data_IF_501208517472
#
_entry.id   IF_501208517472
#
_cell.length_a   1.000
_cell.length_b   1.000
_cell.length_c   1.000
_cell.angle_alpha   90.00
_cell.angle_beta   90.00
_cell.angle_gamma   90.00
#
_symmetry.space_group_name_H-M   'P 1'
#
loop_
_entity.id
_entity.type
_entity.pdbx_description
1 polymer ?
#
# COMPACT_ATOMS: atom_id res chain seq x y z
N UNK A 1 -8.80 -12.23 -10.56
CA UNK A 1 -9.65 -12.17 -9.52
C UNK A 1 -10.56 -11.21 -9.51
N UNK A 2 -9.88 -9.83 -9.25
CA UNK A 2 -10.44 -8.22 -9.09
C UNK A 2 -11.20 -8.18 -10.65
N UNK A 3 -10.38 -8.72 -11.52
CA UNK A 3 -11.60 -8.45 -12.74
C UNK A 3 -12.88 -9.10 -12.85
N UNK A 4 -12.73 -10.73 -12.18
CA UNK A 4 -13.58 -11.19 -12.49
C UNK A 4 -14.84 -10.55 -11.54
N UNK A 5 -14.97 -10.04 -10.57
CA UNK A 5 -15.86 -9.10 -9.36
C UNK A 5 -16.46 -8.11 -10.25
N UNK A 6 -15.03 -7.23 -11.49
CA UNK A 6 -15.72 -5.89 -11.93
C UNK A 6 -16.45 -6.76 -13.03
N UNK A 7 -16.01 -7.55 -13.98
CA UNK A 7 -16.64 -8.05 -15.13
C UNK A 7 -18.77 -8.89 -14.65
N UNK A 8 -18.53 -9.25 -13.08
CA UNK A 8 -19.73 -9.67 -13.01
C UNK A 8 -20.86 -8.38 -12.58
N UNK A 9 -20.25 -7.84 -11.97
CA UNK A 9 -20.70 -6.65 -11.35
C UNK A 9 -21.24 -5.61 -12.75
N UNK A 10 -20.68 -5.20 -14.06
CA UNK A 10 -21.08 -4.95 -15.05
C UNK A 10 -22.27 -5.49 -15.57
N UNK A 11 -22.01 -7.02 -15.36
CA UNK A 11 -22.99 -7.90 -16.28
C UNK A 11 -24.08 -7.97 -15.58
N UNK A 12 -24.47 -8.03 -14.02
CA UNK A 12 -25.41 -7.75 -13.44
C UNK A 12 -26.10 -6.52 -13.86
N UNK A 13 -25.22 -5.11 -14.15
CA UNK A 13 -25.95 -3.82 -14.29
C UNK A 13 -26.34 -3.33 -15.50
N UNK A 14 -25.84 -4.23 -16.26
CA UNK A 14 -25.88 -4.54 -17.94
C UNK A 14 -26.63 -5.54 -18.30
N UNK A 15 -27.60 -6.45 -17.34
CA UNK A 15 -28.27 -6.91 -17.53
C UNK A 15 -27.97 -8.00 -18.57
N UNK A 16 -26.72 -8.64 -18.76
CA UNK A 16 -26.18 -9.55 -19.92
C UNK A 16 -26.44 -11.00 -19.64
N UNK A 17 -27.40 -11.46 -18.55
CA UNK A 17 -28.14 -13.04 -18.92
C UNK A 17 -28.85 -12.63 -18.66
N UNK A 18 -30.29 -12.54 -19.55
CA UNK A 18 -31.70 -12.66 -19.24
C UNK A 18 -32.13 -14.05 -18.93
N UNK A 19 -32.93 -14.13 -17.81
CA UNK A 19 -33.37 -15.06 -17.12
C UNK A 19 -32.46 -15.93 -15.83
N UNK A 20 -31.87 -14.97 -15.12
CA UNK A 20 -31.41 -15.40 -14.24
C UNK A 20 -32.19 -14.98 -13.35
N UNK A 21 -32.36 -15.54 -11.82
CA UNK A 21 -32.79 -15.38 -10.75
C UNK A 21 -32.30 -13.74 -10.46
N UNK A 22 -33.37 -12.58 -10.22
CA UNK A 22 -32.40 -11.75 -9.59
C UNK A 22 -31.78 -11.47 -8.24
N UNK A 23 -30.56 -10.81 -8.11
CA UNK A 23 -29.86 -10.94 -7.22
C UNK A 23 -28.32 -12.22 -7.27
N UNK A 24 -29.13 -12.81 -8.29
CA UNK A 24 -28.24 -14.02 -8.58
C UNK A 24 -26.28 -13.48 -8.34
N UNK A 25 -26.51 -12.82 -9.88
CA UNK A 25 -24.66 -12.42 -9.90
C UNK A 25 -24.29 -11.79 -9.27
N UNK A 26 -25.17 -10.24 -8.48
CA UNK A 26 -24.75 -10.11 -7.39
C UNK A 26 -24.06 -10.78 -5.88
N UNK A 27 -24.64 -11.94 -5.93
CA UNK A 27 -24.24 -12.39 -4.72
C UNK A 27 -23.33 -13.26 -5.02
N UNK A 28 -22.73 -14.01 -6.51
CA UNK A 28 -21.79 -14.10 -6.76
C UNK A 28 -20.37 -13.19 -6.72
N UNK A 29 -21.15 -12.22 -7.35
CA UNK A 29 -19.52 -11.32 -7.48
C UNK A 29 -19.26 -10.63 -5.86
N UNK A 30 -19.96 -10.40 -4.80
CA UNK A 30 -19.93 -10.51 -3.11
C UNK A 30 -18.56 -11.49 -2.82
N UNK A 31 -19.04 -12.79 -2.83
CA UNK A 31 -18.01 -13.69 -2.33
C UNK A 31 -17.16 -14.37 -3.50
N UNK A 32 -17.02 -13.48 -4.64
CA UNK A 32 -15.75 -13.51 -5.26
C UNK A 32 -15.06 -12.31 -4.49
N UNK A 33 -15.74 -11.40 -4.34
CA UNK A 33 -15.28 -9.87 -3.60
C UNK A 33 -14.16 -10.45 -2.26
N UNK A 34 -15.49 -10.94 -1.54
CA UNK A 34 -14.94 -11.43 -0.31
C UNK A 34 -13.47 -12.86 -0.36
N UNK A 35 -13.55 -13.49 -1.53
CA UNK A 35 -12.70 -14.31 -1.41
C UNK A 35 -11.38 -13.52 -1.72
N UNK A 36 -11.66 -12.81 -2.35
CA UNK A 36 -10.14 -11.92 -3.06
C UNK A 36 -9.42 -11.39 -1.58
N UNK A 37 -10.42 -10.68 -1.06
CA UNK A 37 -10.05 -10.10 0.45
C UNK A 37 -9.58 -10.86 1.26
N UNK A 38 -10.00 -11.93 1.11
CA UNK A 38 -9.52 -12.93 2.24
C UNK A 38 -7.96 -13.28 1.83
N UNK A 39 -8.05 -14.03 0.72
CA UNK A 39 -6.45 -14.19 -0.25
C UNK A 39 -5.90 -13.15 -0.06
N UNK A 40 -5.93 -11.97 -0.25
CA UNK A 40 -5.30 -10.71 0.34
C UNK A 40 -4.82 -10.47 1.74
N UNK A 41 -5.40 -10.42 2.78
CA UNK A 41 -5.11 -9.61 3.38
C UNK A 41 -5.12 -11.19 5.09
N UNK A 42 -5.67 -11.78 4.30
CA UNK A 42 -5.54 -13.32 5.40
C UNK A 42 -4.45 -14.01 5.10
N UNK A 43 -4.78 -14.79 3.72
CA UNK A 43 -3.72 -15.61 3.44
C UNK A 43 -2.14 -15.06 2.63
N UNK A 44 -2.45 -13.26 2.24
CA UNK A 44 -1.20 -13.04 1.64
C UNK A 44 -0.40 -12.28 2.68
N UNK A 45 -1.14 -12.14 3.96
CA UNK A 45 -0.34 -11.25 5.43
C UNK A 45 0.11 -12.66 6.08
N UNK A 46 -0.55 -14.36 5.89
CA UNK A 46 0.29 -15.19 6.95
C UNK A 46 1.36 -15.51 5.69
N UNK A 47 1.19 -15.77 4.33
CA UNK A 47 2.42 -16.28 3.44
C UNK A 47 3.93 -14.97 4.20
N UNK A 48 2.70 -13.68 3.94
CA UNK A 48 4.45 -12.69 4.39
C UNK A 48 4.92 -12.96 5.35
N UNK A 49 4.42 -12.82 6.51
CA UNK A 49 4.90 -13.49 7.57
C UNK A 49 5.75 -14.72 7.73
N UNK A 50 5.33 -15.94 7.21
CA UNK A 50 5.88 -17.32 7.47
C UNK A 50 6.79 -17.63 5.88
N UNK A 51 7.22 -16.55 5.02
CA UNK A 51 7.37 -16.73 4.06
C UNK A 51 9.05 -17.24 4.14
N UNK A 52 9.83 -17.67 3.53
CA UNK A 52 11.14 -18.11 3.70
C UNK A 52 11.63 -16.40 2.90
N UNK A 53 12.94 -16.43 3.19
CA UNK A 53 13.97 -15.18 2.63
C UNK A 53 13.87 -15.95 0.96
N UNK A 54 13.14 -14.88 -0.10
CA UNK A 54 13.33 -15.31 -1.87
C UNK A 54 14.73 -15.19 -2.39
N UNK A 55 15.28 -16.46 -1.64
CA UNK A 55 16.58 -16.37 -2.34
C UNK A 55 16.46 -18.00 -3.04
N UNK A 56 17.32 -18.03 -4.01
CA UNK A 56 17.65 -19.47 -4.35
C UNK A 56 18.98 -20.19 -4.58
N UNK A 57 19.48 -21.07 -4.25
CA UNK A 57 20.32 -21.87 -3.89
C UNK A 57 20.87 -22.65 -4.78
N UNK A 58 22.02 -22.67 -5.98
CA UNK A 58 22.64 -23.14 -7.09
C UNK A 58 24.39 -24.05 -6.41
N UNK A 59 24.19 -24.93 -7.02
CA UNK A 59 25.62 -25.26 -6.84
C UNK A 59 25.66 -25.07 -8.25
N UNK A 60 27.07 -24.80 -8.08
CA UNK A 60 28.10 -24.11 -9.29
C UNK A 60 29.49 -24.74 -9.41
N UNK A 61 29.83 -25.56 -10.08
CA UNK A 61 31.05 -25.96 -9.86
C UNK A 61 32.16 -25.05 -10.63
N UNK A 62 33.29 -24.70 -9.68
CA UNK A 62 33.91 -23.07 -10.38
C UNK A 62 35.45 -24.34 -11.65
N UNK A 63 35.97 -23.64 -12.34
CA UNK A 63 36.92 -23.84 -13.21
C UNK A 63 38.13 -24.91 -12.56
N UNK A 64 37.78 -24.75 -11.36
CA UNK A 64 39.09 -25.24 -10.38
C UNK A 64 38.28 -26.81 -10.06
N UNK A 65 37.94 -27.31 -10.27
CA UNK A 65 36.51 -28.16 -10.29
C UNK A 65 35.86 -28.69 -8.54
N UNK A 66 36.06 -27.49 -7.92
CA UNK A 66 35.97 -27.22 -6.68
C UNK A 66 34.41 -27.13 -6.04
N UNK A 67 33.36 -27.36 -6.15
CA UNK A 67 32.02 -27.12 -5.90
C UNK A 67 31.42 -25.44 -4.79
N UNK A 68 31.41 -24.67 -5.63
CA UNK A 68 30.66 -23.85 -5.19
C UNK A 68 29.19 -23.50 -4.75
N UNK A 69 28.65 -22.83 -3.62
CA UNK A 69 27.43 -22.87 -3.56
C UNK A 69 27.18 -21.38 -4.10
N UNK A 70 26.81 -20.67 -4.78
CA UNK A 70 26.01 -19.74 -5.47
C UNK A 70 24.48 -19.35 -4.97
N UNK A 71 24.31 -18.14 -4.39
CA UNK A 71 22.87 -17.64 -3.44
C UNK A 71 22.40 -16.56 -4.66
N UNK A 72 21.66 -16.80 -5.15
CA UNK A 72 20.88 -15.94 -6.06
C UNK A 72 19.60 -15.48 -5.28
N UNK A 73 20.19 -14.05 -5.70
CA UNK A 73 19.05 -13.30 -4.89
C UNK A 73 19.44 -12.52 -3.41
N UNK A 74 20.87 -13.03 -2.85
CA UNK A 74 21.43 -12.67 -2.21
C UNK A 74 21.38 -10.97 -1.66
N UNK A 75 21.79 -10.16 -2.78
CA UNK A 75 21.73 -8.83 -2.51
C UNK A 75 20.42 -7.95 -2.49
N UNK A 76 19.10 -8.66 -2.85
CA UNK A 76 17.87 -8.10 -2.51
C UNK A 76 16.87 -8.62 -1.79
N UNK A 77 17.43 -9.56 -0.85
CA UNK A 77 16.73 -10.53 0.11
C UNK A 77 15.82 -9.73 1.26
N UNK A 78 16.76 -8.36 1.86
CA UNK A 78 15.52 -7.74 1.85
C UNK A 78 14.48 -7.18 1.67
N UNK A 79 14.73 -6.18 1.09
CA UNK A 79 13.74 -5.53 -0.11
C UNK A 79 12.62 -6.31 -0.80
N UNK A 80 13.25 -7.30 -1.53
CA UNK A 80 12.33 -8.52 -2.20
C UNK A 80 11.27 -9.30 -1.25
N UNK A 81 11.83 -9.78 0.31
CA UNK A 81 10.87 -9.97 0.78
C UNK A 81 9.73 -9.07 1.21
N UNK A 82 10.13 -8.02 1.78
CA UNK A 82 9.55 -6.69 2.15
C UNK A 82 8.60 -6.64 1.40
N UNK A 83 8.61 -6.51 -0.07
CA UNK A 83 7.84 -5.88 -1.29
C UNK A 83 6.63 -6.82 -1.38
N UNK A 84 6.47 -7.93 -0.99
CA UNK A 84 5.70 -9.08 -0.85
C UNK A 84 4.19 -8.10 0.12
N UNK A 85 4.32 -7.39 1.15
CA UNK A 85 3.72 -6.85 1.64
C UNK A 85 2.67 -5.24 1.12
N UNK A 86 3.80 -4.52 0.43
CA UNK A 86 2.82 -3.33 -0.45
C UNK A 86 2.16 -3.99 -1.46
N UNK A 87 2.59 -5.03 -2.11
CA UNK A 87 1.74 -6.02 -3.15
C UNK A 87 0.84 -6.13 -2.65
N UNK A 88 0.48 -7.04 -1.34
CA UNK A 88 -1.13 -7.60 -0.78
C UNK A 88 -1.62 -6.32 -0.79
N UNK A 89 -1.53 -5.08 0.00
CA UNK A 89 -2.41 -3.97 0.20
C UNK A 89 -2.89 -3.07 -1.48
N UNK A 90 -1.43 -3.54 -2.66
CA UNK A 90 -2.19 -2.86 -3.55
C UNK A 90 -2.89 -3.95 -4.03
N UNK A 91 -3.45 -5.35 -4.10
CA UNK A 91 -3.95 -5.99 -4.25
C UNK A 91 -5.49 -5.63 -3.77
N UNK A 92 -5.55 -5.56 -2.41
CA UNK A 92 -6.55 -5.23 -1.84
C UNK A 92 -7.57 -4.17 -2.34
N UNK A 93 -6.20 -2.92 -2.56
CA UNK A 93 -6.91 -1.28 -3.37
C UNK A 93 -7.49 -1.53 -4.28
N UNK A 94 -6.99 -2.29 -5.18
CA UNK A 94 -7.04 -2.16 -6.67
C UNK A 94 -8.66 -3.33 -6.56
N UNK A 95 -9.39 -4.27 -6.46
CA UNK A 95 -10.11 -4.90 -5.88
C UNK A 95 -10.94 -3.49 -5.43
N UNK A 96 -11.10 -2.61 -4.69
CA UNK A 96 -11.90 -1.58 -3.71
C UNK A 96 -12.24 -0.70 -4.87
N UNK A 97 -11.21 -0.56 -5.48
CA UNK A 97 -11.30 0.63 -6.64
C UNK A 97 -11.99 0.55 -7.99
N UNK A 98 -12.73 1.25 -8.38
CA UNK A 98 -13.13 0.89 -9.71
C UNK A 98 -11.96 1.17 -10.72
N UNK A 99 -12.23 0.21 -11.71
CA UNK A 99 -11.20 -0.20 -12.88
C UNK A 99 -10.55 0.79 -13.28
N UNK A 100 -11.14 1.94 -13.36
CA UNK A 100 -9.76 3.04 -13.78
C UNK A 100 -9.12 3.71 -12.68
N UNK A 101 -9.58 3.63 -11.63
CA UNK A 101 -8.46 3.58 -10.48
C UNK A 101 -7.91 2.80 -9.72
N UNK A 102 -8.31 1.60 -10.05
CA UNK A 102 -7.54 -0.29 -9.71
C UNK A 102 -6.37 0.18 -10.70
N UNK A 103 -6.72 0.68 -12.33
CA UNK A 103 -5.52 1.37 -13.03
C UNK A 103 -4.44 1.89 -12.82
N UNK A 104 -5.28 3.32 -12.16
CA UNK A 104 -4.33 4.15 -11.82
C UNK A 104 -3.43 3.74 -10.60
N UNK A 105 -3.66 3.30 -9.72
CA UNK A 105 -3.34 2.54 -8.22
C UNK A 105 -1.95 1.80 -9.01
N UNK A 106 -2.24 0.75 -10.11
CA UNK A 106 -0.98 -0.31 -10.75
C UNK A 106 0.30 0.76 -11.07
N UNK A 107 -0.12 1.83 -11.93
CA UNK A 107 0.78 2.54 -12.57
C UNK A 107 1.42 2.86 -11.56
N UNK A 108 1.18 3.66 -10.20
CA UNK A 108 1.65 4.64 -9.77
C UNK A 108 2.72 3.35 -8.54
N UNK A 109 2.24 2.54 -8.67
CA UNK A 109 2.96 1.27 -7.85
C UNK A 109 4.23 0.73 -8.89
N UNK A 110 3.97 0.99 -10.02
CA UNK A 110 4.79 0.88 -11.41
C UNK A 110 5.95 1.91 -10.85
N UNK A 111 5.10 3.15 -11.06
CA UNK A 111 6.42 4.62 -10.26
C UNK A 111 7.28 4.32 -9.16
N UNK A 112 6.26 3.81 -7.52
CA UNK A 112 6.81 3.30 -6.88
C UNK A 112 8.31 2.59 -6.86
N UNK A 113 8.25 1.09 -8.21
CA UNK A 113 9.52 0.08 -7.90
C UNK A 113 10.50 1.16 -9.01
N UNK A 114 10.01 2.22 -9.99
CA UNK A 114 10.66 2.73 -10.47
C UNK A 114 11.56 3.54 -10.10
N UNK A 115 10.78 4.32 -8.65
CA UNK A 115 11.61 5.18 -7.44
C UNK A 115 12.53 4.44 -7.27
N UNK A 116 12.17 3.32 -6.67
CA UNK A 116 13.14 2.61 -5.26
C UNK A 116 14.38 2.18 -6.58
N UNK A 117 14.33 2.19 -7.69
CA UNK A 117 15.75 1.78 -8.65
C UNK A 117 16.51 2.92 -8.92
N UNK A 118 15.69 4.20 -9.35
CA UNK A 118 16.38 5.45 -9.47
C UNK A 118 17.22 5.73 -8.05
N UNK A 119 16.43 5.93 -7.01
CA UNK A 119 17.37 6.02 -5.50
C UNK A 119 18.20 5.31 -5.69
N UNK A 120 18.35 3.68 -5.74
CA UNK A 120 19.38 2.64 -5.31
C UNK A 120 20.47 3.23 -6.15
N UNK A 121 20.12 3.51 -7.96
CA UNK A 121 21.38 4.06 -8.75
C UNK A 121 21.94 4.88 -8.70
N UNK A 122 21.57 6.16 -7.73
CA UNK A 122 22.03 7.70 -7.47
C UNK A 122 22.53 7.31 -6.28
N UNK A 123 22.71 6.39 -5.37
CA UNK A 123 23.24 5.90 -3.63
C UNK A 123 22.45 7.32 -2.79
N UNK A 124 20.93 7.60 -3.28
CA UNK A 124 20.12 8.21 -2.47
C UNK A 124 19.37 7.67 -1.31
N UNK A 125 19.37 6.53 -1.19
CA UNK A 125 18.67 5.50 0.01
C UNK A 125 18.38 6.17 1.33
N UNK A 126 19.38 6.92 1.65
CA UNK A 126 19.47 7.53 3.13
C UNK A 126 19.10 8.75 3.09
N UNK A 127 18.87 9.62 1.93
CA UNK A 127 18.31 10.90 1.99
C UNK A 127 16.46 10.97 2.10
N UNK A 128 16.19 12.06 2.81
CA UNK A 128 14.53 12.08 3.13
C UNK A 128 13.82 12.82 1.38
N UNK A 129 14.89 12.12 0.23
CA UNK A 129 14.34 12.44 -0.81
C UNK A 129 13.02 11.41 -1.15
N UNK A 130 13.80 10.24 -1.04
CA UNK A 130 12.64 8.89 -1.20
C UNK A 130 11.54 9.12 -0.82
N UNK A 131 11.03 9.13 0.75
CA UNK A 131 10.26 9.55 1.83
C UNK A 131 9.32 10.32 0.98
N UNK A 132 10.26 11.64 0.80
CA UNK A 132 9.15 12.82 0.10
C UNK A 132 8.54 12.37 -0.98
N UNK A 133 9.04 11.74 -1.81
CA UNK A 133 8.56 11.47 -3.43
C UNK A 133 7.30 10.42 -3.24
N UNK A 134 7.93 10.06 -2.22
CA UNK A 134 6.66 8.63 -2.12
C UNK A 134 4.89 9.01 -1.51
N UNK A 135 5.51 10.12 -0.39
CA UNK A 135 4.03 11.11 -0.49
C UNK A 135 3.78 11.67 -1.35
N UNK A 136 4.53 12.51 -1.94
CA UNK A 136 4.03 13.26 -3.50
C UNK A 136 3.18 11.89 -4.08
N UNK A 137 3.92 11.20 -4.93
CA UNK A 137 3.31 10.03 -5.19
C UNK A 137 2.34 9.46 -4.86
N UNK A 138 1.58 9.28 -3.37
CA UNK A 138 0.39 8.85 -2.65
C UNK A 138 -0.76 9.77 -3.05
N UNK A 139 -0.48 11.27 -2.42
CA UNK A 139 -1.26 12.46 -3.05
C UNK A 139 -1.52 12.63 -4.45
N UNK A 140 -0.44 12.53 -5.37
CA UNK A 140 -0.64 12.42 -6.50
C UNK A 140 -2.27 11.31 -7.26
N UNK A 141 -1.60 10.19 -6.57
CA UNK A 141 -2.79 8.92 -7.02
C UNK A 141 -3.79 8.89 -6.27
N UNK A 142 -4.22 9.88 -4.90
CA UNK A 142 -5.33 9.90 -4.61
C UNK A 142 -6.46 10.51 -5.56
N UNK A 143 -5.76 11.36 -6.23
CA UNK A 143 -6.67 12.46 -6.96
C UNK A 143 -6.80 11.77 -8.12
N UNK A 144 -5.41 11.06 -8.86
CA UNK A 144 -6.23 9.94 -10.13
C UNK A 144 -6.85 8.69 -9.90
N UNK A 145 -7.16 8.22 -8.97
CA UNK A 145 -8.25 7.26 -8.50
C UNK A 145 -9.89 7.69 -8.95
N UNK A 146 -10.17 9.10 -8.65
CA UNK A 146 -10.96 10.06 -9.15
C UNK A 146 -11.83 10.42 -7.27
N UNK A 147 -10.54 10.34 -6.91
CA UNK A 147 -10.91 11.30 -5.18
C UNK A 147 -10.90 12.63 -5.21
N UNK A 148 -11.97 12.93 -4.10
CA UNK A 148 -11.37 14.72 -4.29
C UNK A 148 -11.20 14.54 -2.59
N UNK A 149 -10.64 15.92 -2.12
CA UNK A 149 -10.80 16.25 -0.77
C UNK A 149 -11.96 16.97 -0.16
N UNK A 150 -13.64 16.41 -0.29
CA UNK A 150 -14.40 16.56 -0.10
C UNK A 150 -14.99 15.72 0.49
N UNK A 151 -16.28 15.76 1.67
CA UNK A 151 -16.91 14.25 2.23
C UNK A 151 -18.00 13.66 1.48
N UNK A 152 -18.77 14.99 0.54
CA UNK A 152 -19.97 14.39 -0.39
C UNK A 152 -19.04 13.47 -1.26
N UNK A 153 -17.47 13.72 -1.68
CA UNK A 153 -16.98 12.69 -2.98
C UNK A 153 -16.30 11.23 -2.32
N UNK A 154 -16.33 11.17 -1.42
CA UNK A 154 -16.66 9.53 -0.59
C UNK A 154 -17.38 8.44 -1.25
N UNK A 155 -16.83 7.32 -2.00
CA UNK A 155 -17.39 6.59 -2.87
C UNK A 155 -17.96 5.42 -2.51
N UNK A 156 -18.99 5.55 -1.42
CA UNK A 156 -19.76 4.87 -0.66
C UNK A 156 -20.19 3.45 -0.97
N UNK A 157 -20.25 3.67 -2.08
CA UNK A 157 -20.85 2.65 -3.30
C UNK A 157 -19.46 1.39 -2.89
N UNK A 158 -18.46 1.35 -2.81
CA UNK A 158 -17.37 0.30 -2.32
C UNK A 158 -17.55 -0.32 -1.32
N UNK A 159 -18.41 0.05 -0.48
CA UNK A 159 -18.65 -0.82 1.03
C UNK A 159 -19.71 -1.92 0.44
N UNK A 160 -20.34 -1.58 -0.53
CA UNK A 160 -20.93 -2.56 -0.83
C UNK A 160 -20.44 -3.76 -2.33
N UNK A 161 -19.02 -3.55 -1.91
CA UNK A 161 -18.22 -4.74 -2.85
C UNK A 161 -18.19 -5.94 -1.88
N UNK A 162 -18.16 -6.16 -0.66
CA UNK A 162 -17.88 -7.14 -0.06
C UNK A 162 -18.83 -7.74 0.94
N UNK A 163 -19.86 -6.61 0.94
CA UNK A 163 -20.97 -6.80 1.96
C UNK A 163 -22.22 -6.17 1.12
N UNK A 164 -23.37 -6.77 1.64
CA UNK A 164 -24.56 -6.75 1.08
C UNK A 164 -25.68 -5.58 2.00
N UNK A 165 -24.98 -5.20 3.05
CA UNK A 165 -25.55 -4.24 3.90
C UNK A 165 -24.38 -3.62 4.78
N UNK A 166 -24.93 -2.79 5.19
CA UNK A 166 -24.19 -1.97 5.93
C UNK A 166 -23.94 -2.48 7.53
N UNK A 167 -22.47 -2.65 7.64
CA UNK A 167 -22.40 -3.95 8.80
C UNK A 167 -20.75 -3.28 9.63
N UNK A 168 -20.84 -2.42 10.86
CA UNK A 168 -19.54 -1.86 11.84
C UNK A 168 -18.78 -3.37 11.84
N UNK A 169 -17.51 -3.63 12.20
CA UNK A 169 -16.72 -2.04 11.98
C UNK A 169 -16.33 -2.74 10.62
N UNK A 170 -17.00 -3.37 9.65
CA UNK A 170 -16.13 -3.59 8.19
C UNK A 170 -16.63 -2.62 7.15
N UNK A 171 -17.39 -1.94 7.16
CA UNK A 171 -18.19 -0.86 6.09
C UNK A 171 -17.08 0.51 6.32
N UNK A 172 -16.82 0.92 7.51
CA UNK A 172 -15.73 2.21 7.70
C UNK A 172 -14.68 1.60 7.01
N UNK A 173 -14.00 0.29 7.50
CA UNK A 173 -12.58 -0.08 6.95
C UNK A 173 -12.79 -0.25 5.50
N UNK A 174 -13.32 -0.69 5.15
CA UNK A 174 -13.56 -1.01 3.39
C UNK A 174 -13.39 0.29 2.93
N UNK A 175 -14.22 1.10 3.18
CA UNK A 175 -14.13 2.61 2.53
C UNK A 175 -12.78 3.43 2.69
N UNK A 176 -12.52 3.60 4.10
CA UNK A 176 -11.38 4.00 4.44
C UNK A 176 -10.00 3.05 3.67
N UNK A 177 -10.18 2.15 3.08
CA UNK A 177 -8.92 1.35 2.46
C UNK A 177 -9.20 2.02 0.55
N UNK A 178 -10.38 2.25 0.27
CA UNK A 178 -10.56 2.54 -0.96
C UNK A 178 -10.58 4.47 -0.91
N UNK A 179 -10.83 5.12 -0.10
CA UNK A 179 -10.35 6.63 0.05
C UNK A 179 -8.98 7.13 0.24
N UNK A 180 -8.61 5.75 1.17
CA UNK A 180 -6.97 6.28 0.84
C UNK A 180 -6.08 5.25 0.78
N UNK A 181 -6.55 4.34 -0.10
CA UNK A 181 -5.97 3.25 -0.85
C UNK A 181 -4.16 3.24 -1.53
N UNK A 182 -4.65 5.10 -2.05
CA UNK A 182 -2.72 5.22 -2.42
C UNK A 182 -1.73 6.03 -1.78
N UNK A 183 -2.34 6.23 -0.45
CA UNK A 183 -1.44 7.13 0.54
C UNK A 183 -1.32 5.84 1.69
N UNK A 184 -2.02 4.59 1.69
CA UNK A 184 -1.61 3.32 2.34
C UNK A 184 -0.98 2.35 1.82
N UNK A 185 -0.71 2.40 0.50
CA UNK A 185 0.12 1.80 -0.36
C UNK A 185 1.41 2.37 0.01
N UNK A 186 1.84 4.07 -0.11
CA UNK A 186 2.55 4.77 -0.62
C UNK A 186 3.46 4.60 1.13
N UNK A 187 2.86 4.85 2.14
CA UNK A 187 3.35 4.62 3.55
C UNK A 187 4.33 2.71 3.65
N UNK A 188 2.96 2.11 3.36
CA UNK A 188 3.48 0.84 2.96
C UNK A 188 5.16 0.81 2.57
N UNK A 189 5.12 1.21 1.11
CA UNK A 189 6.09 0.98 0.15
C UNK A 189 7.54 1.86 0.94
N UNK A 190 7.51 2.82 2.34
CA UNK A 190 8.44 3.53 2.83
C UNK A 190 9.39 3.09 3.24
N UNK A 191 9.34 1.90 3.82
CA UNK A 191 10.88 1.02 4.40
C UNK A 191 10.88 0.10 2.70
N UNK A 192 10.51 0.26 2.02
CA UNK A 192 11.24 -0.31 0.75
C UNK A 192 12.60 0.55 0.18
N UNK A 193 12.30 2.28 0.45
CA UNK A 193 13.13 2.90 0.51
C UNK A 193 15.07 2.47 0.79
N UNK A 194 14.87 2.14 1.86
CA UNK A 194 15.84 1.33 2.73
C UNK A 194 16.28 -0.01 2.71
N UNK A 195 15.54 -0.44 1.90
CA UNK A 195 15.38 -2.06 1.95
C UNK A 195 15.80 -2.69 0.66
N UNK A 196 15.49 -1.62 -0.33
CA UNK A 196 15.55 -2.17 -1.94
C UNK A 196 17.45 -2.79 -2.06
N UNK A 197 17.43 -3.65 -2.39
CA UNK A 197 18.65 -4.06 -2.78
C UNK A 197 19.60 -4.52 -1.80
N UNK A 198 19.25 -4.56 -0.64
CA UNK A 198 20.12 -4.98 0.65
C UNK A 198 19.77 -5.78 0.95
N UNK A 199 21.29 -7.05 1.12
CA UNK A 199 21.45 -8.21 1.09
C UNK A 199 21.30 -8.54 3.06
N UNK A 200 21.08 -9.58 3.56
CA UNK A 200 20.56 -10.30 4.85
C UNK A 200 21.20 -9.48 6.08
N UNK A 201 22.58 -9.28 6.02
CA UNK A 201 23.14 -8.81 7.38
C UNK A 201 22.99 -7.39 7.15
N UNK A 202 22.26 -6.41 6.72
CA UNK A 202 22.56 -4.96 6.98
C UNK A 202 22.19 -4.41 8.18
N UNK A 203 22.96 -3.45 9.30
CA UNK A 203 23.15 -2.86 10.29
C UNK A 203 22.11 -2.05 10.57
N UNK A 204 21.06 -1.83 11.50
CA UNK A 204 20.38 -0.72 11.88
C UNK A 204 19.24 -0.47 10.78
N UNK A 205 18.51 -1.48 10.43
CA UNK A 205 17.68 -1.97 9.74
C UNK A 205 16.33 -1.00 10.24
N UNK A 206 15.71 -1.16 11.61
CA UNK A 206 14.86 -0.47 12.41
C UNK A 206 14.79 0.97 12.01
N UNK A 207 16.05 1.21 12.72
CA UNK A 207 16.69 3.13 13.22
C UNK A 207 16.32 3.61 11.17
N UNK A 208 17.43 2.89 10.19
CA UNK A 208 16.75 3.56 9.18
C UNK A 208 15.16 3.47 8.45
N UNK A 209 14.77 2.80 8.70
CA UNK A 209 13.10 2.53 8.26
C UNK A 209 12.27 3.31 8.86
N UNK A 210 12.79 3.82 10.57
CA UNK A 210 12.11 4.45 11.26
C UNK A 210 12.28 6.17 10.68
N UNK A 211 13.93 6.27 10.64
CA UNK A 211 14.13 8.02 9.87
C UNK A 211 13.40 8.29 8.59
N UNK A 212 13.51 6.45 7.65
CA UNK A 212 12.01 7.05 6.73
C UNK A 212 10.91 6.99 6.51
N UNK A 213 9.93 6.89 7.78
CA UNK A 213 8.96 7.04 7.94
C UNK A 213 8.76 8.35 8.62
N UNK A 214 9.70 8.73 9.38
CA UNK A 214 9.54 10.07 10.44
C UNK A 214 9.21 11.08 9.08
N UNK A 215 10.88 11.01 8.06
CA UNK A 215 10.45 11.94 7.38
C UNK A 215 8.95 11.99 5.88
N UNK A 216 8.57 10.21 5.85
CA UNK A 216 7.45 10.42 5.16
C UNK A 216 6.25 11.36 5.89
N UNK A 217 6.12 10.77 7.55
CA UNK A 217 4.92 11.50 8.14
C UNK A 217 4.78 13.03 8.07
N UNK A 218 6.43 13.71 8.64
CA UNK A 218 6.58 14.50 8.53
C UNK A 218 5.96 15.52 7.72
N UNK A 219 6.00 15.06 5.86
CA UNK A 219 5.42 15.96 4.96
C UNK A 219 3.84 15.62 5.10
N UNK A 220 3.21 15.14 6.11
CA UNK A 220 1.71 14.94 5.83
C UNK A 220 1.44 16.48 7.34
N UNK A 221 2.50 15.74 8.15
CA UNK A 221 2.25 16.76 9.20
C UNK A 221 1.97 18.13 9.07
N UNK A 222 3.41 18.24 8.14
CA UNK A 222 3.50 19.90 7.65
C UNK A 222 2.52 20.13 6.55
N UNK A 223 1.99 19.67 6.12
CA UNK A 223 0.24 20.08 4.75
C UNK A 223 -0.84 20.27 6.05
N UNK A 224 -0.93 19.20 7.03
CA UNK A 224 -1.79 19.53 7.88
C UNK A 224 -1.87 20.73 8.56
N UNK A 225 -0.21 21.17 8.91
CA UNK A 225 -0.29 22.24 10.13
C UNK A 225 -0.03 23.49 9.21
N UNK A 226 -0.28 23.27 7.35
CA UNK A 226 -0.28 24.73 6.93
C UNK A 226 -1.90 24.70 6.20
N UNK A 227 -2.72 23.69 6.56
CA UNK A 227 -4.06 23.93 6.09
C UNK A 227 -4.98 23.90 7.47
N UNK A 228 -4.42 23.86 7.99
CA UNK A 228 -4.87 23.94 9.80
C UNK A 228 -5.05 25.80 10.25
N UNK A 229 -3.10 26.07 9.94
CA UNK A 229 -2.99 27.72 9.95
C UNK A 229 -4.06 28.53 8.91
N UNK A 230 -4.09 28.07 8.03
CA UNK A 230 -5.15 28.50 6.50
C UNK A 230 -6.35 29.10 7.12
N UNK A 231 -6.87 27.59 7.77
CA UNK A 231 -8.17 27.79 7.88
C UNK A 231 -8.37 28.53 9.21
N UNK A 232 -8.01 28.44 9.73
CA UNK A 232 -7.51 29.78 11.16
C UNK A 232 -7.56 31.18 10.99
N UNK A 233 -6.83 30.93 9.87
CA UNK A 233 -6.10 32.60 9.28
C UNK A 233 -7.55 33.17 8.69
N UNK A 234 -8.33 32.43 7.00
CA UNK A 234 -9.02 32.91 6.64
C UNK A 234 -10.98 32.33 8.01
N UNK A 235 -10.56 32.32 8.98
CA UNK A 235 -12.11 32.23 9.77
C UNK A 235 -13.01 32.88 9.17
N UNK A 236 -12.82 34.13 8.85
CA UNK A 236 -14.13 34.96 7.88
C UNK A 236 -14.21 35.34 6.75
N UNK A 237 -13.54 34.29 6.11
CA UNK A 237 -13.49 34.32 4.22
C UNK A 237 -15.06 33.55 3.69
N UNK A 238 -15.39 34.08 3.15
CA UNK A 238 -16.74 33.62 2.71
C UNK A 238 -16.34 31.89 2.43
N UNK A 239 -15.37 31.78 1.51
CA UNK A 239 -14.88 30.39 1.63
C UNK A 239 -14.91 29.25 2.76
N UNK A 240 -14.61 30.00 3.77
CA UNK A 240 -13.87 28.64 5.12
C UNK A 240 -14.63 27.16 4.59
N UNK A 241 -15.96 26.84 5.44
CA UNK A 241 -16.68 25.56 4.73
C UNK A 241 -16.81 25.17 3.65
N UNK A 242 -16.52 25.76 2.69
CA UNK A 242 -16.67 25.03 1.31
C UNK A 242 -15.31 24.77 0.86
N UNK A 243 -14.16 25.21 1.54
CA UNK A 243 -12.90 24.79 0.86
C UNK A 243 -11.58 24.50 2.06
N UNK A 244 -11.56 25.45 2.77
CA UNK A 244 -10.60 25.52 4.18
C UNK A 244 -11.18 24.43 5.01
N UNK A 245 -12.21 24.38 5.33
CA UNK A 245 -12.51 23.51 6.60
C UNK A 245 -12.38 21.81 6.10
N UNK A 246 -12.96 21.49 4.88
CA UNK A 246 -12.68 20.19 4.26
C UNK A 246 -11.33 19.64 3.93
N UNK A 247 -10.51 20.83 3.35
CA UNK A 247 -9.09 20.25 3.12
C UNK A 247 -8.27 20.49 4.40
N UNK A 248 -8.79 21.19 5.49
CA UNK A 248 -8.27 20.91 6.88
C UNK A 248 -8.63 19.49 7.39
N UNK A 249 -9.96 19.48 7.34
CA UNK A 249 -10.41 17.78 8.55
C UNK A 249 -9.75 16.51 7.52
N UNK A 250 -9.99 16.93 5.67
CA UNK A 250 -9.03 15.66 5.03
C UNK A 250 -7.73 15.14 5.41
N UNK A 251 -6.93 16.90 6.03
CA UNK A 251 -5.76 16.56 6.22
C UNK A 251 -5.34 15.98 7.70
N UNK A 252 -6.32 16.07 8.49
CA UNK A 252 -6.35 15.76 9.66
C UNK A 252 -6.15 14.02 9.83
N UNK A 253 -7.60 13.78 9.23
CA UNK A 253 -7.93 12.58 8.86
C UNK A 253 -7.01 11.81 8.05
N UNK A 254 -5.93 12.25 7.20
CA UNK A 254 -4.95 11.49 6.48
C UNK A 254 -4.10 11.05 7.46
N UNK A 255 -3.77 12.52 8.13
CA UNK A 255 -2.35 12.64 8.69
C UNK A 255 -2.60 10.84 10.38
N UNK A 256 -3.47 10.92 10.66
CA UNK A 256 -4.17 9.82 11.72
C UNK A 256 -4.24 8.68 10.56
N UNK A 257 -4.36 8.30 9.58
CA UNK A 257 -4.35 7.17 8.77
C UNK A 257 -2.82 6.67 8.14
N UNK A 258 -2.51 7.85 8.51
CA UNK A 258 -0.63 7.60 7.49
C UNK A 258 -0.24 6.90 9.03
N UNK A 259 -0.50 7.95 9.86
CA UNK A 259 0.32 6.99 11.36
C UNK A 259 -0.19 6.00 11.56
N UNK A 260 -0.80 5.32 11.87
CA UNK A 260 -1.42 4.24 12.03
C UNK A 260 -1.41 2.84 11.09
N UNK A 261 -1.33 3.51 9.83
CA UNK A 261 -0.54 2.46 8.84
C UNK A 261 1.05 2.30 8.96
N UNK A 262 1.71 3.61 9.15
CA UNK A 262 3.19 3.86 9.40
C UNK A 262 3.06 2.19 10.55
N UNK A 263 2.60 2.77 11.83
CA UNK A 263 3.36 1.98 12.90
C UNK A 263 2.29 0.75 13.26
N UNK A 264 1.34 -0.02 12.52
CA UNK A 264 0.94 -0.71 12.76
C UNK A 264 1.09 -1.91 11.48
N UNK A 265 0.92 -1.14 9.99
CA UNK A 265 1.78 -2.08 9.06
C UNK A 265 3.06 -1.89 8.89
N UNK A 266 3.70 -0.85 8.53
CA UNK A 266 5.02 -1.09 7.91
C UNK A 266 5.78 -1.47 9.18
N UNK A 267 6.13 -0.69 10.74
CA UNK A 267 6.90 -1.43 11.30
C UNK A 267 7.19 -2.89 11.94
N UNK A 268 5.70 -2.90 12.09
CA UNK A 268 5.47 -5.16 11.97
C UNK A 268 5.42 -5.31 10.87
N UNK A 269 5.47 -5.13 9.48
CA UNK A 269 6.12 -5.61 8.69
C UNK A 269 8.20 -5.59 8.40
N UNK A 270 8.14 -4.65 8.92
CA UNK A 270 9.85 -4.39 9.32
C UNK A 270 10.35 -5.46 9.89
N UNK A 271 9.54 -5.73 11.43
CA UNK A 271 9.94 -7.06 11.95
C UNK A 271 9.99 -7.94 11.57
N UNK A 272 8.89 -8.25 11.46
CA UNK A 272 8.35 -9.52 10.33
C UNK A 272 9.82 -10.17 9.37
N UNK A 273 10.12 -8.77 8.90
CA UNK A 273 10.87 -9.19 7.67
C UNK A 273 12.23 -9.52 7.95
N UNK A 274 12.75 -8.78 9.24
CA UNK A 274 13.67 -9.00 9.80
C UNK A 274 13.96 -10.27 10.54
N UNK A 275 13.23 -10.72 11.11
CA UNK A 275 12.86 -11.23 11.84
C UNK A 275 12.94 -12.68 10.96
N UNK A 276 12.44 -12.63 9.88
CA UNK A 276 12.93 -14.31 8.92
C UNK A 276 13.97 -14.41 8.07
N UNK A 277 14.52 -13.11 8.08
CA UNK A 277 15.44 -13.13 7.45
C UNK A 277 16.90 -12.95 8.38
N UNK A 278 16.90 -12.94 9.68
CA UNK A 278 17.70 -13.02 11.00
C UNK A 278 17.35 -14.93 11.37
N UNK A 279 16.59 -15.42 10.91
CA UNK A 279 16.42 -17.02 11.16
C UNK A 279 17.26 -17.95 10.36
N UNK A 280 17.70 -17.71 9.22
CA UNK A 280 18.32 -18.22 7.97
C UNK A 280 19.70 -17.56 7.90
N UNK A 281 20.24 -16.60 7.56
CA UNK A 281 21.22 -15.10 8.13
C UNK A 281 21.83 -15.36 8.96
N UNK A 282 21.33 -15.26 10.37
CA UNK A 282 21.55 -14.99 11.56
C UNK A 282 21.59 -13.13 11.41
N UNK A 283 21.36 -13.18 12.67
CA UNK A 283 21.59 -11.60 12.99
C UNK A 283 22.86 -10.84 12.42
N UNK A 284 22.72 -9.49 12.34
CA UNK A 284 23.93 -8.78 11.76
C UNK A 284 25.03 -8.58 12.56
N UNK A 285 26.20 -9.22 12.65
CA UNK A 285 27.24 -8.82 13.58
C UNK A 285 27.58 -7.48 14.12
#
# INVERSE_FOLDING_TARGET
>A
MAALYWVLDAADNGDWVPGLPEQTLKTIAVYVAQLVLALVFVAGTTAFVWAPPLVSVVQSRAPDGSNKVVILGYGNTNGARYLLLPMNLLAGCILLSKPMGGGALALVFWQTMSLMEILDLNGLTAESIGPVMLALLGNFAYFKTGHQATPSSIQWDSAFIPLFTIRYPWTPIVVALNHFGAQIIAASAVPLVVLWKVGPKRKGVLERASRALAAFVSFFAVESLATMAWAGHLRRHLMLYRVFCPRFTMGAVLLLVVDLVCIVVTLAGVRSNTLSVSEVFGFAD
#
